data_IF_647769021686
#
_entry.id   IF_647769021686
#
_cell.length_a   1.000
_cell.length_b   1.000
_cell.length_c   1.000
_cell.angle_alpha   90.00
_cell.angle_beta   90.00
_cell.angle_gamma   90.00
#
_symmetry.space_group_name_H-M   'P 1'
#
loop_
_entity.id
_entity.type
_entity.pdbx_description
1 polymer ?
#
# COMPACT_ATOMS: atom_id res chain seq x y z
N UNK A 1 8.03 76.20 -55.50
CA UNK A 1 9.18 75.53 -55.59
C UNK A 1 9.29 74.45 -54.40
N UNK A 2 9.07 73.24 -54.83
CA UNK A 2 9.89 72.22 -53.89
C UNK A 2 9.13 72.12 -52.29
N UNK A 3 8.56 70.90 -51.82
CA UNK A 3 7.96 69.65 -52.16
C UNK A 3 7.18 69.11 -50.72
N UNK A 4 6.35 67.69 -51.26
CA UNK A 4 5.92 67.72 -50.22
C UNK A 4 6.14 66.36 -49.16
N UNK A 5 5.96 66.11 -48.16
CA UNK A 5 6.28 64.93 -47.10
C UNK A 5 4.47 64.48 -47.15
N UNK A 6 4.64 63.65 -47.22
CA UNK A 6 3.16 62.60 -46.93
C UNK A 6 3.58 62.22 -45.23
N UNK A 7 2.56 62.32 -44.63
CA UNK A 7 2.01 61.92 -43.55
C UNK A 7 1.02 61.05 -43.92
N UNK A 8 0.82 59.57 -43.99
CA UNK A 8 -0.13 58.63 -44.05
C UNK A 8 -0.55 58.90 -42.73
N UNK A 9 -1.88 58.75 -42.53
CA UNK A 9 -3.17 58.52 -41.21
C UNK A 9 -2.55 56.48 -41.33
N UNK A 10 -2.14 55.98 -40.12
CA UNK A 10 -1.84 54.64 -40.10
C UNK A 10 -3.22 54.54 -38.98
N UNK A 11 -4.43 54.09 -39.16
CA UNK A 11 -5.06 53.55 -38.26
C UNK A 11 -4.73 52.19 -37.39
N UNK A 12 -4.28 52.67 -36.46
CA UNK A 12 -4.06 51.66 -35.28
C UNK A 12 -5.17 51.33 -34.36
N UNK A 13 -5.53 50.30 -35.73
CA UNK A 13 -7.17 49.43 -34.85
C UNK A 13 -6.59 48.99 -33.87
N UNK A 14 -6.93 49.14 -32.28
CA UNK A 14 -6.67 47.98 -30.96
C UNK A 14 -7.58 47.34 -31.66
N UNK A 15 -7.05 46.13 -32.24
CA UNK A 15 -7.91 44.80 -31.69
C UNK A 15 -8.02 44.58 -30.12
N UNK A 16 -8.91 44.82 -29.55
CA UNK A 16 -9.14 43.87 -28.52
C UNK A 16 -9.31 42.42 -28.82
N UNK A 17 -7.63 41.54 -28.73
CA UNK A 17 -7.74 40.46 -27.99
C UNK A 17 -8.50 40.40 -27.17
N UNK A 18 -9.78 40.04 -26.91
CA UNK A 18 -10.28 39.55 -25.72
C UNK A 18 -9.47 38.25 -25.73
N UNK A 19 -8.73 37.67 -24.78
CA UNK A 19 -8.48 36.75 -24.69
C UNK A 19 -9.48 35.30 -24.35
N UNK A 20 -10.11 35.18 -25.24
CA UNK A 20 -10.52 33.98 -25.53
C UNK A 20 -9.93 33.12 -24.76
N UNK A 21 -10.12 32.68 -23.48
CA UNK A 21 -9.58 31.56 -22.51
C UNK A 21 -9.93 30.18 -23.48
N UNK A 22 -8.82 30.02 -24.80
CA UNK A 22 -8.91 28.72 -25.00
C UNK A 22 -8.78 27.52 -23.58
N UNK A 23 -9.97 26.89 -23.51
CA UNK A 23 -10.12 26.01 -22.63
C UNK A 23 -9.53 25.19 -23.99
N UNK A 24 -8.10 25.12 -24.08
CA UNK A 24 -7.48 23.41 -24.35
C UNK A 24 -7.85 22.64 -23.77
N UNK A 25 -9.14 21.62 -24.72
CA UNK A 25 -9.54 20.54 -24.24
C UNK A 25 -8.86 19.65 -23.55
N UNK A 26 -8.96 19.52 -22.06
CA UNK A 26 -7.72 18.57 -21.16
C UNK A 26 -7.93 17.27 -21.95
N UNK A 27 -7.15 17.03 -22.44
CA UNK A 27 -6.85 15.72 -23.09
C UNK A 27 -8.00 14.48 -22.31
N UNK A 28 -8.87 14.13 -22.92
CA UNK A 28 -9.47 12.86 -21.70
C UNK A 28 -8.94 12.37 -20.87
N UNK A 29 -8.61 11.51 -19.89
CA UNK A 29 -7.89 11.32 -18.81
C UNK A 29 -7.58 9.94 -19.74
N UNK A 30 -8.22 9.10 -20.31
CA UNK A 30 -8.19 7.74 -20.91
C UNK A 30 -6.83 7.63 -21.93
N UNK A 31 -6.61 9.07 -22.52
CA UNK A 31 -5.47 9.25 -23.37
C UNK A 31 -3.85 9.08 -22.83
N UNK A 32 -3.92 9.37 -21.15
CA UNK A 32 -3.23 9.56 -20.67
C UNK A 32 -2.51 7.71 -20.35
N UNK A 33 -3.93 7.27 -19.82
CA UNK A 33 -3.92 6.03 -19.53
C UNK A 33 -3.08 4.59 -20.14
N UNK A 34 -3.89 5.26 -21.31
CA UNK A 34 -3.71 4.17 -22.58
C UNK A 34 -1.80 4.11 -22.64
N UNK A 35 -1.56 5.92 -22.78
CA UNK A 35 -0.10 6.24 -23.01
C UNK A 35 0.84 5.33 -22.11
N UNK A 36 0.63 5.43 -20.92
CA UNK A 36 0.96 4.67 -19.48
C UNK A 36 1.24 3.43 -19.87
N UNK A 37 0.11 2.20 -20.47
CA UNK A 37 -0.02 1.12 -20.53
C UNK A 37 0.69 0.81 -21.18
N UNK A 38 0.53 1.34 -22.72
CA UNK A 38 2.15 1.13 -23.31
C UNK A 38 3.05 1.38 -23.53
N UNK A 39 3.21 1.43 -22.07
CA UNK A 39 5.27 1.87 -22.21
C UNK A 39 5.75 3.56 -22.22
N UNK A 40 4.83 4.62 -22.65
CA UNK A 40 4.84 5.88 -23.01
C UNK A 40 5.04 7.06 -21.78
N UNK A 41 6.51 6.49 -21.10
CA UNK A 41 6.66 7.16 -19.72
C UNK A 41 7.66 8.32 -20.06
N UNK A 42 8.25 8.53 -21.18
CA UNK A 42 8.98 9.86 -21.46
C UNK A 42 7.85 10.78 -21.89
N UNK A 43 6.70 10.73 -22.62
CA UNK A 43 5.90 10.93 -23.37
C UNK A 43 4.99 12.11 -21.96
N UNK A 44 4.80 11.01 -21.50
CA UNK A 44 3.79 11.38 -19.99
C UNK A 44 4.64 12.69 -18.82
N UNK A 45 6.03 11.94 -18.67
CA UNK A 45 6.94 13.29 -18.41
C UNK A 45 6.89 14.43 -18.57
N UNK A 46 7.22 14.51 -20.06
CA UNK A 46 7.28 15.63 -20.80
C UNK A 46 6.08 16.48 -20.62
N UNK A 47 4.79 16.03 -20.92
CA UNK A 47 3.73 16.61 -21.29
C UNK A 47 2.93 16.63 -19.96
N UNK A 48 2.66 16.28 -19.13
CA UNK A 48 2.18 16.42 -17.84
C UNK A 48 3.26 16.73 -16.30
N UNK A 49 4.55 16.83 -16.78
CA UNK A 49 5.35 17.04 -15.63
C UNK A 49 5.82 18.63 -15.50
N UNK A 50 5.34 19.36 -15.99
CA UNK A 50 5.26 20.61 -16.71
C UNK A 50 3.78 21.76 -16.08
N UNK A 51 3.24 20.69 -15.67
CA UNK A 51 1.64 21.28 -15.15
C UNK A 51 2.28 22.05 -14.01
N UNK A 52 1.60 23.47 -13.62
CA UNK A 52 2.05 23.94 -12.51
C UNK A 52 1.69 23.49 -11.06
N UNK A 53 2.55 23.48 -10.19
CA UNK A 53 3.05 22.36 -9.25
C UNK A 53 1.91 22.88 -7.81
N UNK A 54 1.33 23.96 -8.39
CA UNK A 54 0.98 25.06 -6.92
C UNK A 54 -0.08 24.96 -5.89
N UNK A 55 -0.96 24.16 -6.83
CA UNK A 55 -2.38 23.57 -5.91
C UNK A 55 -3.71 22.98 -6.56
N UNK A 56 -3.98 21.99 -6.31
CA UNK A 56 -5.73 21.72 -7.03
C UNK A 56 -6.39 22.90 -6.61
N UNK A 57 -6.66 23.06 -7.76
CA UNK A 57 -7.31 24.31 -8.72
C UNK A 57 -8.93 23.83 -8.29
N UNK A 58 -9.73 24.47 -9.65
CA UNK A 58 -11.27 23.85 -9.50
C UNK A 58 -11.20 22.39 -10.71
N UNK A 59 -10.09 22.30 -11.21
CA UNK A 59 -9.53 20.75 -11.70
C UNK A 59 -9.00 19.96 -10.70
N UNK A 60 -9.19 20.12 -9.55
CA UNK A 60 -8.31 19.06 -8.60
C UNK A 60 -8.04 17.67 -8.79
N UNK A 61 -9.29 16.87 -9.93
CA UNK A 61 -9.20 15.43 -9.68
C UNK A 61 -7.69 14.99 -10.50
N UNK A 62 -8.07 16.07 -12.05
CA UNK A 62 -7.37 15.54 -13.24
C UNK A 62 -5.79 16.04 -12.93
N UNK A 63 -5.82 17.24 -12.07
CA UNK A 63 -4.47 17.53 -11.62
C UNK A 63 -3.87 16.37 -10.58
N UNK A 64 -4.39 15.79 -9.75
CA UNK A 64 -3.57 14.50 -8.52
C UNK A 64 -3.57 13.54 -9.31
N UNK A 65 -4.19 13.45 -10.59
CA UNK A 65 -4.16 12.21 -11.36
C UNK A 65 -2.61 12.18 -11.91
N UNK A 66 -2.82 13.39 -13.08
CA UNK A 66 -1.16 13.70 -13.60
C UNK A 66 -0.12 13.57 -12.93
N UNK A 67 -0.17 14.29 -11.71
CA UNK A 67 0.94 14.17 -10.50
C UNK A 67 1.44 12.52 -10.27
N UNK A 68 0.27 12.05 -10.06
CA UNK A 68 0.40 10.60 -9.65
C UNK A 68 0.67 9.61 -10.61
N UNK A 69 0.72 9.78 -12.14
CA UNK A 69 0.85 8.78 -12.84
C UNK A 69 2.41 9.70 -13.74
N UNK A 70 2.67 10.68 -13.60
CA UNK A 70 4.47 11.59 -13.43
C UNK A 70 5.15 10.49 -12.84
N UNK A 71 4.21 10.84 -11.47
CA UNK A 71 5.35 9.95 -10.13
C UNK A 71 5.67 8.50 -10.64
N UNK A 72 4.56 7.76 -11.03
CA UNK A 72 4.67 6.53 -11.40
C UNK A 72 5.73 5.78 -12.69
N UNK A 73 5.74 7.25 -13.74
CA UNK A 73 6.86 7.04 -14.78
C UNK A 73 8.10 7.41 -14.24
N UNK A 74 8.27 8.42 -13.04
CA UNK A 74 9.32 8.29 -12.78
C UNK A 74 9.93 7.25 -12.05
N UNK A 75 8.86 6.40 -11.36
CA UNK A 75 9.56 5.22 -10.59
C UNK A 75 9.54 4.01 -11.20
N UNK A 76 9.25 3.66 -12.78
CA UNK A 76 9.19 3.18 -13.79
C UNK A 76 10.63 3.30 -14.49
N UNK A 77 11.56 4.55 -14.33
CA UNK A 77 12.26 4.68 -14.99
C UNK A 77 13.47 5.08 -13.64
N UNK A 78 13.10 4.64 -12.93
CA UNK A 78 14.25 4.66 -11.28
C UNK A 78 14.82 5.86 -10.97
N UNK A 79 13.51 6.74 -11.07
CA UNK A 79 13.67 8.08 -10.90
C UNK A 79 13.07 8.22 -8.90
N UNK A 80 13.10 7.50 -8.23
CA UNK A 80 12.47 7.70 -7.14
C UNK A 80 12.47 8.86 -6.01
N UNK A 81 13.72 10.00 -6.22
CA UNK A 81 14.08 10.73 -5.43
C UNK A 81 12.82 11.87 -6.47
N UNK A 82 12.49 12.09 -7.27
CA UNK A 82 12.06 12.91 -8.26
C UNK A 82 10.17 12.08 -7.94
N UNK A 83 10.15 11.07 -8.46
CA UNK A 83 8.89 10.38 -8.11
C UNK A 83 8.02 11.29 -6.82
N UNK A 84 8.70 10.59 -5.66
CA UNK A 84 8.49 11.57 -4.65
C UNK A 84 7.58 12.65 -4.62
N UNK A 85 8.51 13.53 -5.13
CA UNK A 85 7.98 15.08 -5.25
C UNK A 85 6.50 15.24 -6.11
N UNK A 86 6.23 13.64 -6.55
CA UNK A 86 5.00 14.11 -7.45
C UNK A 86 3.99 13.79 -6.33
N UNK A 87 4.22 12.28 -5.97
CA UNK A 87 3.49 12.21 -4.81
C UNK A 87 3.09 12.62 -3.49
N UNK A 88 3.77 13.04 -3.67
CA UNK A 88 3.53 14.27 -2.54
C UNK A 88 2.90 15.42 -2.88
N UNK A 89 2.61 15.43 -4.06
CA UNK A 89 1.90 16.85 -4.74
C UNK A 89 0.04 16.11 -4.67
N UNK A 90 0.62 14.87 -5.18
CA UNK A 90 -0.64 13.89 -5.22
C UNK A 90 -1.42 14.30 -4.04
N UNK A 91 -0.89 13.63 -2.93
CA UNK A 91 -1.61 13.43 -1.48
C UNK A 91 -2.17 14.40 -1.54
N UNK A 92 -2.26 15.73 -1.99
CA UNK A 92 -2.75 17.20 -1.24
C UNK A 92 -3.99 17.01 -1.72
N UNK A 93 -4.31 16.03 -3.00
CA UNK A 93 -5.56 16.33 -3.33
C UNK A 93 -6.57 15.01 -3.44
N UNK A 94 -7.10 14.58 -4.65
CA UNK A 94 -8.51 13.76 -4.55
C UNK A 94 -7.68 12.15 -4.63
N UNK A 95 -6.89 11.75 -4.52
CA UNK A 95 -6.05 10.65 -4.21
C UNK A 95 -5.24 10.40 -3.31
N UNK A 96 -5.24 10.85 -1.95
CA UNK A 96 -4.17 10.77 -0.49
C UNK A 96 -3.54 8.93 -0.95
N UNK A 97 -4.79 8.00 -0.71
CA UNK A 97 -4.30 6.64 -0.55
C UNK A 97 -3.18 6.17 -1.28
N UNK A 98 -3.94 6.23 -2.77
CA UNK A 98 -2.97 6.04 -4.25
C UNK A 98 -1.57 6.62 -3.98
N UNK A 99 -1.59 7.80 -3.40
CA UNK A 99 -0.40 8.78 -3.48
C UNK A 99 0.80 8.25 -2.19
N UNK A 100 0.07 8.11 -1.19
CA UNK A 100 0.40 7.25 0.11
C UNK A 100 1.37 6.08 -0.25
N UNK A 101 0.55 5.20 -0.66
CA UNK A 101 1.07 3.79 -1.38
C UNK A 101 2.43 3.76 -2.29
N UNK A 102 2.27 4.58 -3.24
CA UNK A 102 3.39 4.92 -4.18
C UNK A 102 4.36 6.04 -3.55
N UNK A 103 4.26 7.13 -2.82
CA UNK A 103 5.41 7.36 -1.86
C UNK A 103 6.09 6.18 -0.76
N UNK A 104 5.34 5.42 -0.60
CA UNK A 104 5.70 4.20 0.28
C UNK A 104 7.02 3.39 -0.37
N UNK A 105 6.40 2.98 -1.96
CA UNK A 105 7.07 2.27 -2.86
C UNK A 105 8.49 3.57 -3.43
N UNK A 106 8.31 4.67 -3.51
CA UNK A 106 9.26 5.48 -4.26
C UNK A 106 10.22 5.42 -2.76
N UNK A 107 10.06 5.46 -1.41
CA UNK A 107 10.79 5.41 0.03
C UNK A 107 11.78 4.37 -0.36
N UNK A 108 10.95 3.19 -0.25
CA UNK A 108 11.82 1.94 -0.13
C UNK A 108 12.78 2.12 -1.08
N UNK A 109 12.27 2.17 -2.55
CA UNK A 109 13.76 2.16 -3.55
C UNK A 109 14.70 3.29 -3.35
N UNK A 110 14.38 4.15 -2.63
CA UNK A 110 15.34 5.07 -2.69
C UNK A 110 16.50 4.58 -0.68
N UNK A 111 15.73 3.71 -0.24
CA UNK A 111 16.70 3.18 0.93
C UNK A 111 15.76 4.11 1.72
N UNK A 112 14.82 4.57 2.29
CA UNK A 112 14.30 5.28 2.89
C UNK A 112 13.52 5.08 4.02
N UNK A 113 13.54 3.18 4.57
CA UNK A 113 12.40 2.69 5.04
C UNK A 113 12.17 3.07 6.15
N UNK A 114 12.18 3.76 7.01
CA UNK A 114 11.54 4.74 7.66
C UNK A 114 10.35 5.08 7.48
N UNK A 115 10.39 5.81 6.49
CA UNK A 115 9.55 6.62 5.91
C UNK A 115 8.67 6.32 5.18
N UNK A 116 9.18 4.77 4.49
CA UNK A 116 7.98 4.08 3.95
C UNK A 116 6.71 3.61 5.00
N UNK A 117 7.73 3.27 6.25
CA UNK A 117 6.62 2.89 7.33
C UNK A 117 5.53 3.70 7.85
N UNK A 118 6.27 5.40 7.89
CA UNK A 118 5.09 6.16 8.28
C UNK A 118 4.41 6.77 7.39
N UNK A 119 4.32 6.14 5.94
CA UNK A 119 3.87 6.67 5.02
C UNK A 119 2.53 4.99 5.05
N UNK A 120 3.23 3.80 5.17
CA UNK A 120 2.05 3.29 5.64
C UNK A 120 1.37 3.15 6.70
N UNK A 121 1.61 3.82 8.19
CA UNK A 121 0.85 3.90 9.02
C UNK A 121 0.25 5.15 8.56
N UNK A 122 0.48 6.03 7.77
CA UNK A 122 -0.96 6.99 7.64
C UNK A 122 -1.98 6.63 6.30
N UNK A 123 -1.26 5.81 5.65
CA UNK A 123 -2.08 4.70 4.71
C UNK A 123 -3.15 3.87 5.14
N UNK A 124 -2.70 3.53 6.50
CA UNK A 124 -3.68 2.07 7.47
C UNK A 124 -4.53 2.75 7.88
N UNK A 125 -4.76 4.56 7.95
CA UNK A 125 -5.73 5.50 8.54
C UNK A 125 -6.77 5.87 7.58
N UNK A 126 -6.78 5.37 5.98
CA UNK A 126 -7.55 6.31 4.94
C UNK A 126 -8.72 5.31 5.20
N UNK A 127 -9.67 5.82 5.00
CA UNK A 127 -10.84 5.35 4.17
C UNK A 127 -10.67 4.01 3.34
N UNK A 128 -9.74 3.66 2.38
CA UNK A 128 -9.20 2.75 1.62
C UNK A 128 -8.57 2.12 1.65
N UNK A 129 -7.96 1.81 2.94
CA UNK A 129 -6.81 1.28 3.26
C UNK A 129 -6.58 -0.52 2.88
N UNK A 130 -8.11 -0.50 3.08
CA UNK A 130 -7.87 -2.38 2.79
C UNK A 130 -8.06 -2.48 1.35
N UNK A 131 -7.81 -1.92 0.24
CA UNK A 131 -7.77 -2.03 -1.28
C UNK A 131 -5.69 -1.93 -1.26
N UNK A 132 -5.12 -1.87 -0.31
CA UNK A 132 -4.18 -1.85 -0.25
C UNK A 132 -3.19 -3.12 0.38
N UNK A 133 -3.99 -3.45 1.48
CA UNK A 133 -3.77 -4.22 2.84
C UNK A 133 -2.58 -5.30 2.03
N UNK A 134 -3.04 -6.43 0.71
CA UNK A 134 -2.36 -7.30 0.03
C UNK A 134 -0.88 -7.23 -0.49
N UNK A 135 -0.58 -5.39 -0.88
CA UNK A 135 0.04 -5.27 -1.33
C UNK A 135 1.31 -4.35 -0.47
N UNK A 136 0.75 -3.92 1.01
CA UNK A 136 1.34 -3.75 1.98
C UNK A 136 2.00 -4.80 2.76
N UNK A 137 1.43 -5.80 2.76
CA UNK A 137 1.90 -7.28 3.21
C UNK A 137 3.03 -7.51 2.53
N UNK A 138 3.28 -7.76 0.92
CA UNK A 138 3.95 -7.74 -0.11
C UNK A 138 4.97 -6.92 0.43
N UNK A 139 4.88 -5.73 0.43
CA UNK A 139 6.20 -4.62 0.89
C UNK A 139 6.76 -4.69 1.72
N UNK A 140 6.59 -5.03 2.92
CA UNK A 140 6.65 -5.45 4.20
C UNK A 140 7.55 -6.77 4.08
N UNK A 141 6.86 -7.74 3.80
CA UNK A 141 8.16 -9.21 3.60
C UNK A 141 8.77 -8.74 2.96
N UNK A 142 9.25 -8.29 1.68
CA UNK A 142 10.30 -8.31 0.36
C UNK A 142 11.08 -7.24 0.62
N UNK A 143 10.45 -6.07 1.68
CA UNK A 143 11.81 -4.99 1.60
C UNK A 143 12.18 -4.82 3.25
N UNK A 144 12.53 -5.71 3.98
CA UNK A 144 12.69 -5.93 5.12
C UNK A 144 13.51 -7.50 5.97
N UNK A 145 14.75 -7.27 5.48
CA UNK A 145 15.18 -8.57 5.04
C UNK A 145 16.32 -8.62 6.20
N UNK A 146 17.23 -7.54 6.22
CA UNK A 146 18.03 -7.74 7.29
C UNK A 146 17.43 -7.79 8.63
N UNK A 147 18.43 -7.91 9.92
CA UNK A 147 18.33 -8.17 11.56
C UNK A 147 17.56 -6.79 11.92
N UNK A 148 18.51 -5.87 11.56
CA UNK A 148 18.07 -4.63 11.75
C UNK A 148 16.62 -4.31 11.38
N UNK A 149 16.97 -4.45 9.95
CA UNK A 149 15.31 -4.08 9.50
C UNK A 149 14.13 -4.68 9.84
N UNK A 150 14.38 -6.22 10.35
CA UNK A 150 13.48 -6.64 11.06
C UNK A 150 12.92 -5.97 12.65
N UNK A 151 14.09 -5.77 13.42
CA UNK A 151 13.81 -4.84 14.38
C UNK A 151 13.23 -3.65 13.93
N UNK A 152 14.00 -3.25 12.91
CA UNK A 152 12.81 -1.72 12.83
C UNK A 152 11.50 -2.17 12.38
N UNK A 153 10.76 -3.11 12.00
CA UNK A 153 9.38 -3.81 11.28
C UNK A 153 8.92 -3.92 13.09
N UNK A 154 9.48 -4.52 13.60
CA UNK A 154 8.87 -5.12 15.22
C UNK A 154 8.61 -4.03 15.85
N UNK A 155 8.81 -2.88 15.55
CA UNK A 155 8.87 -1.65 16.26
C UNK A 155 7.70 -0.95 15.64
N UNK A 156 7.46 -1.01 14.71
CA UNK A 156 6.23 -0.45 13.26
C UNK A 156 4.77 -1.43 13.76
N UNK A 157 5.05 -3.14 13.63
CA UNK A 157 4.00 -3.98 13.88
C UNK A 157 3.56 -3.47 15.50
N UNK A 158 4.98 -3.95 16.36
CA UNK A 158 4.06 -3.27 17.67
C UNK A 158 2.80 -2.10 17.76
N UNK A 159 3.44 -1.07 17.41
CA UNK A 159 2.71 0.30 17.30
C UNK A 159 0.78 0.00 16.44
N UNK A 160 0.78 -1.49 15.94
CA UNK A 160 -0.47 -1.72 15.41
C UNK A 160 -1.19 -2.79 16.14
N UNK A 161 -0.39 -3.08 17.17
CA UNK A 161 -1.49 -4.23 18.20
C UNK A 161 -2.68 -3.79 18.52
N UNK A 162 -3.10 -2.65 18.62
CA UNK A 162 -4.89 -2.14 18.83
C UNK A 162 -5.26 -3.07 17.41
N UNK A 163 -4.98 -3.03 16.60
CA UNK A 163 -5.51 -3.53 15.36
C UNK A 163 -4.54 -4.63 14.32
N UNK A 164 -3.99 -5.63 15.17
CA UNK A 164 -3.95 -6.58 14.87
C UNK A 164 -3.88 -7.20 13.63
N UNK A 165 -5.21 -7.24 13.46
CA UNK A 165 -5.43 -7.84 11.91
C UNK A 165 -5.49 -7.50 11.09
N UNK A 166 -4.92 -6.04 10.66
CA UNK A 166 -4.49 -5.58 9.37
C UNK A 166 -3.08 -6.00 8.97
N UNK A 167 -2.15 -6.51 10.02
CA UNK A 167 -1.05 -6.53 9.70
C UNK A 167 -0.34 -8.07 9.85
N UNK A 168 -1.05 -8.33 11.28
CA UNK A 168 -0.73 -9.75 11.78
C UNK A 168 -1.28 -10.89 11.90
N UNK A 169 -2.02 -10.76 10.88
CA UNK A 169 -3.20 -11.96 9.44
C UNK A 169 -2.15 -12.64 9.04
N UNK A 170 -1.06 -11.94 8.40
CA UNK A 170 0.32 -12.35 7.39
C UNK A 170 1.19 -13.24 8.24
N UNK A 171 1.33 -14.54 7.68
CA UNK A 171 1.77 -15.24 8.72
C UNK A 171 3.36 -14.80 8.32
N UNK A 172 4.09 -14.46 7.44
CA UNK A 172 5.46 -14.16 7.56
C UNK A 172 5.71 -12.92 8.57
N UNK A 173 4.58 -11.70 8.53
CA UNK A 173 4.95 -10.85 9.30
C UNK A 173 4.30 -11.08 10.96
N UNK A 174 3.78 -11.74 11.48
CA UNK A 174 3.38 -12.22 12.33
C UNK A 174 4.63 -13.65 12.71
N UNK A 175 5.24 -13.95 12.36
CA UNK A 175 6.48 -14.79 12.62
C UNK A 175 7.80 -13.55 12.92
N UNK A 176 7.75 -12.63 11.33
CA UNK A 176 9.06 -11.67 12.52
C UNK A 176 8.16 -11.30 13.78
N UNK A 177 7.36 -10.85 13.86
CA UNK A 177 6.67 -9.70 15.27
C UNK A 177 7.11 -10.89 16.20
N UNK A 178 6.88 -12.23 16.20
CA UNK A 178 7.13 -13.06 17.23
C UNK A 178 8.98 -13.05 17.96
N UNK A 179 9.23 -13.26 17.04
CA UNK A 179 10.80 -13.83 16.73
C UNK A 179 11.81 -12.49 17.60
N UNK A 180 11.03 -11.15 17.00
CA UNK A 180 11.28 -9.76 17.58
C UNK A 180 11.56 -9.79 18.55
N UNK A 181 9.88 -10.00 18.98
CA UNK A 181 9.06 -10.02 20.26
C UNK A 181 10.61 -10.58 21.57
N UNK A 182 10.53 -12.20 20.70
CA UNK A 182 11.06 -13.02 21.87
C UNK A 182 13.09 -12.36 21.96
N UNK A 183 13.01 -11.93 21.52
CA UNK A 183 15.18 -11.42 21.46
C UNK A 183 14.47 -10.18 22.11
N UNK A 184 13.69 -9.21 22.28
CA UNK A 184 13.66 -8.10 23.08
C UNK A 184 13.03 -8.54 24.60
N UNK A 185 12.57 -9.72 24.64
CA UNK A 185 12.18 -9.82 25.81
C UNK A 185 10.39 -9.07 26.43
N UNK A 186 10.25 -9.00 25.29
CA UNK A 186 8.62 -8.00 25.07
C UNK A 186 7.29 -9.26 25.59
N UNK A 187 7.05 -9.41 26.28
CA UNK A 187 5.78 -10.11 26.27
C UNK A 187 4.78 -9.98 25.27
N UNK A 188 4.11 -10.87 24.96
CA UNK A 188 2.89 -10.97 23.85
C UNK A 188 1.66 -11.48 24.25
N UNK A 189 0.76 -10.53 24.15
CA UNK A 189 -0.55 -11.07 24.58
C UNK A 189 -1.38 -12.02 24.04
N UNK A 190 -1.72 -13.17 25.12
CA UNK A 190 -2.48 -14.55 23.82
C UNK A 190 -2.93 -14.17 22.90
N UNK A 191 -3.72 -13.29 22.61
CA UNK A 191 -4.76 -12.80 21.49
C UNK A 191 -3.99 -13.08 20.19
N UNK A 192 -2.65 -12.06 20.53
CA UNK A 192 -1.55 -11.84 19.45
C UNK A 192 -1.26 -13.10 18.81
N UNK A 193 -0.25 -13.91 19.77
CA UNK A 193 0.52 -15.26 19.66
C UNK A 193 -0.43 -16.12 18.85
N UNK A 194 -2.26 -16.08 19.51
CA UNK A 194 -3.04 -17.04 18.48
C UNK A 194 -2.81 -16.89 16.96
N UNK A 195 -2.73 -15.45 16.50
CA UNK A 195 -2.59 -15.03 15.14
C UNK A 195 -2.47 -15.67 14.32
N UNK A 196 -1.18 -15.99 14.37
CA UNK A 196 -0.12 -16.74 13.17
C UNK A 196 -1.16 -18.08 13.18
N UNK A 197 -1.33 -18.79 14.63
CA UNK A 197 -1.99 -19.73 14.38
C UNK A 197 -3.21 -20.15 14.08
N UNK A 198 -4.55 -18.79 13.52
CA UNK A 198 -5.08 -19.07 13.36
C UNK A 198 -5.54 -18.55 11.98
N UNK A 199 -4.59 -17.84 11.14
CA UNK A 199 -4.55 -17.43 9.98
C UNK A 199 -3.22 -18.14 8.89
N UNK A 200 -3.29 -19.22 8.63
CA UNK A 200 -2.15 -19.74 7.96
C UNK A 200 -2.31 -19.78 6.51
N UNK A 201 -1.68 -19.57 5.64
CA UNK A 201 -1.53 -18.82 3.96
C UNK A 201 -1.31 -20.13 3.10
N UNK A 202 -0.58 -21.17 3.69
CA UNK A 202 -0.13 -22.16 2.94
C UNK A 202 0.30 -23.49 3.96
N UNK A 203 0.85 -24.66 3.15
CA UNK A 203 1.23 -25.64 4.41
C UNK A 203 2.61 -25.50 5.25
N UNK A 204 3.44 -24.71 5.02
CA UNK A 204 4.20 -24.28 5.50
C UNK A 204 4.37 -23.25 6.98
N UNK A 205 3.79 -22.27 6.59
CA UNK A 205 3.00 -21.33 7.58
C UNK A 205 1.84 -22.37 8.77
N UNK A 206 1.34 -22.93 8.02
CA UNK A 206 0.30 -23.57 9.06
C UNK A 206 1.32 -25.08 9.59
N UNK A 207 2.18 -25.73 8.99
CA UNK A 207 3.18 -26.46 9.97
C UNK A 207 4.18 -25.39 11.03
N UNK A 208 4.33 -24.22 10.91
CA UNK A 208 5.18 -23.60 11.68
C UNK A 208 4.47 -22.94 12.84
N UNK A 209 3.40 -22.79 12.62
CA UNK A 209 1.92 -22.02 13.37
C UNK A 209 1.83 -23.10 14.35
N UNK A 210 1.40 -23.97 13.81
CA UNK A 210 1.09 -25.34 14.79
C UNK A 210 2.72 -25.85 15.63
N UNK A 211 3.56 -25.48 15.41
CA UNK A 211 4.64 -26.05 16.46
C UNK A 211 5.20 -24.60 17.08
N UNK A 212 4.54 -23.03 16.93
CA UNK A 212 4.49 -21.99 17.65
C UNK A 212 3.63 -21.69 18.82
N UNK A 213 2.50 -22.35 18.53
CA UNK A 213 1.26 -22.41 19.74
C UNK A 213 1.76 -22.72 20.66
N UNK A 214 1.96 -22.06 21.98
CA UNK A 214 1.92 -22.53 23.39
C UNK A 214 0.79 -23.47 23.75
N UNK A 215 1.54 -24.59 24.38
CA UNK A 215 0.47 -25.50 24.78
C UNK A 215 -0.86 -25.28 25.81
N UNK A 216 -0.39 -23.92 26.74
CA UNK A 216 -1.63 -23.86 27.27
C UNK A 216 -2.17 -22.71 26.79
N UNK A 217 -1.61 -22.06 25.30
CA UNK A 217 -2.37 -21.34 24.42
C UNK A 217 -3.85 -22.26 23.70
N UNK A 218 -3.10 -23.48 23.12
CA UNK A 218 -3.40 -24.54 22.84
C UNK A 218 -4.98 -24.78 23.70
N UNK A 219 -4.16 -25.26 25.14
CA UNK A 219 -5.88 -25.96 25.59
C UNK A 219 -7.39 -25.08 25.99
N UNK A 220 -6.45 -23.87 25.88
CA UNK A 220 -7.97 -22.71 26.01
C UNK A 220 -8.27 -22.33 24.92
N UNK A 221 -8.18 -22.81 23.35
CA UNK A 221 -8.56 -22.42 22.07
C UNK A 221 -10.55 -22.54 22.74
N UNK A 222 -11.06 -21.50 21.96
CA UNK A 222 -12.76 -21.50 21.55
C UNK A 222 -13.08 -22.27 20.56
N UNK A 223 -14.25 -22.89 20.67
CA UNK A 223 -14.89 -23.68 19.26
C UNK A 223 -14.93 -22.86 18.18
N UNK A 224 -14.86 -22.01 17.96
CA UNK A 224 -15.21 -20.68 17.03
C UNK A 224 -13.64 -20.41 16.47
N UNK A 225 -12.43 -20.43 17.59
CA UNK A 225 -11.26 -20.55 17.01
C UNK A 225 -10.72 -21.96 16.07
N UNK A 226 -11.23 -22.58 16.85
CA UNK A 226 -10.72 -24.26 16.62
C UNK A 226 -11.46 -24.39 14.72
N UNK A 227 -12.76 -24.02 14.46
CA UNK A 227 -13.19 -23.91 13.28
C UNK A 227 -12.91 -23.14 12.35
N UNK A 228 -12.50 -21.66 12.81
CA UNK A 228 -12.14 -20.75 11.81
C UNK A 228 -10.59 -21.34 11.19
N UNK A 229 -9.88 -22.09 12.20
CA UNK A 229 -8.86 -22.58 11.77
C UNK A 229 -9.16 -24.25 10.46
N UNK A 230 -9.65 -24.77 11.09
CA UNK A 230 -10.23 -26.00 10.19
C UNK A 230 -10.89 -25.68 8.79
N UNK A 231 -11.56 -24.41 8.85
CA UNK A 231 -12.35 -23.83 7.71
C UNK A 231 -11.60 -23.24 6.74
N UNK A 232 -10.26 -22.43 7.01
CA UNK A 232 -9.07 -21.95 6.65
C UNK A 232 -7.84 -23.39 5.66
N UNK A 233 -7.83 -24.10 6.42
CA UNK A 233 -7.02 -25.20 6.13
C UNK A 233 -7.93 -25.78 5.23
N UNK A 234 -9.08 -25.88 5.26
CA UNK A 234 -9.64 -26.66 4.20
C UNK A 234 -10.13 -26.10 3.02
N UNK A 235 -10.34 -24.49 3.00
CA UNK A 235 -9.89 -23.11 1.80
C UNK A 235 -8.45 -23.54 0.88
N UNK A 236 -7.56 -23.61 1.37
CA UNK A 236 -6.42 -23.75 1.22
C UNK A 236 -5.68 -25.17 0.74
N UNK A 237 -7.08 -26.18 0.27
CA UNK A 237 -6.98 -27.62 0.26
C UNK A 237 -5.84 -28.53 0.92
N UNK A 238 -5.70 -28.01 2.57
CA UNK A 238 -4.79 -28.64 3.22
C UNK A 238 -5.02 -30.11 3.83
N UNK A 239 -5.99 -31.22 2.68
CA UNK A 239 -6.90 -31.96 3.01
C UNK A 239 -6.01 -32.92 4.31
N UNK A 240 -4.94 -33.59 3.77
CA UNK A 240 -3.97 -34.43 4.01
C UNK A 240 -3.30 -33.87 5.71
N UNK A 241 -2.44 -32.57 5.46
CA UNK A 241 -2.76 -31.74 6.93
C UNK A 241 -3.57 -31.72 8.12
N UNK A 242 -4.95 -31.12 7.37
CA UNK A 242 -5.99 -31.35 8.70
C UNK A 242 -6.13 -32.74 9.04
N UNK A 243 -6.47 -33.63 8.32
CA UNK A 243 -6.88 -35.46 8.52
C UNK A 243 -6.04 -35.80 9.80
N UNK A 244 -4.37 -34.95 9.67
CA UNK A 244 -3.67 -35.65 10.85
C UNK A 244 -3.74 -34.80 11.91
N UNK A 245 -4.30 -33.04 11.93
CA UNK A 245 -3.96 -32.76 12.92
C UNK A 245 -5.73 -32.96 13.85
N UNK A 246 -6.64 -33.28 13.22
CA UNK A 246 -7.99 -33.60 13.79
C UNK A 246 -8.25 -33.85 14.84
N UNK A 247 -7.33 -34.95 15.31
CA UNK A 247 -7.31 -36.07 16.71
C UNK A 247 -6.75 -35.04 17.92
N UNK A 248 -5.70 -34.39 17.24
CA UNK A 248 -4.85 -33.25 18.47
C UNK A 248 -5.91 -32.40 18.28
N UNK A 249 -6.93 -31.54 17.57
CA UNK A 249 -7.64 -30.87 17.61
C UNK A 249 -9.36 -31.16 18.51
N UNK A 250 -8.96 -32.28 18.67
CA UNK A 250 -10.48 -32.68 19.09
C UNK A 250 -10.25 -33.53 20.74
N UNK A 251 -9.13 -33.49 20.96
CA UNK A 251 -8.40 -33.88 22.52
C UNK A 251 -8.48 -32.98 23.56
N UNK A 252 -9.42 -33.67 24.50
CA UNK A 252 -9.74 -33.22 25.54
C UNK A 252 -10.93 -31.93 25.12
N UNK A 253 -11.75 -32.06 23.77
CA UNK A 253 -13.29 -31.37 23.78
C UNK A 253 -14.54 -31.65 24.20
N UNK A 254 -15.65 -30.76 23.71
CA UNK A 254 -16.87 -31.97 24.32
C UNK A 254 -17.19 -32.35 22.96
N UNK A 255 -18.49 -32.72 23.67
CA UNK A 255 -18.75 -33.80 22.31
C UNK A 255 -19.70 -33.16 21.36
N UNK A 256 -19.81 -31.89 21.61
CA UNK A 256 -20.43 -31.04 20.16
C UNK A 256 -19.40 -30.58 19.32
N UNK A 257 -17.65 -29.90 19.65
CA UNK A 257 -17.02 -29.69 18.65
C UNK A 257 -16.41 -30.67 18.23
N UNK A 258 -16.23 -32.14 19.03
CA UNK A 258 -15.84 -33.36 18.36
C UNK A 258 -16.64 -34.03 17.48
N UNK A 259 -18.28 -33.54 17.41
CA UNK A 259 -18.83 -34.27 15.97
C UNK A 259 -18.42 -33.14 15.00
N UNK A 260 -18.24 -32.07 15.54
CA UNK A 260 -18.47 -31.39 14.45
C UNK A 260 -17.06 -31.39 13.39
N UNK A 261 -15.98 -31.42 14.07
CA UNK A 261 -14.51 -31.87 13.46
C UNK A 261 -14.66 -33.40 12.67
#
# INVERSE_FOLDING_TARGET
MLKPTHIRLLFLGFLSLSASSSFALVPEWNVYRDVFLDGGCPRIIKELGSIKVTSPGPHGDFWSKSMLLVGKCLLKEQQPVKAKKFFLLSSKGAYPDAALYHLTQANLEAGEKSKALENIAQLLKEPKHEFYLARVHTLLRENFISEDEKEMLFRFLSKQRENPKLLLKDAVLHQIFMTQSDKMHQPVAKELRLLGWMYPEDVESAKMAHKAIWPTDFQDLSHDQIKLRVRKLQKLNLHQYLGNHLPILAEGRDAKLRRWL
#
